data_IF_112659537643
#
_entry.id   IF_112659537643
#
_cell.length_a   1.000
_cell.length_b   1.000
_cell.length_c   1.000
_cell.angle_alpha   90.00
_cell.angle_beta   90.00
_cell.angle_gamma   90.00
#
_symmetry.space_group_name_H-M   'P 1'
#
loop_
_entity.id
_entity.type
_entity.pdbx_description
1 polymer ?
#
# COMPACT_ATOMS: atom_id res chain seq x y z
N UNK A 1 -0.76 33.87 69.44
CA UNK A 1 0.93 33.24 68.94
C UNK A 1 0.74 31.76 68.46
N UNK A 2 0.36 31.61 67.46
CA UNK A 2 1.03 30.11 66.94
C UNK A 2 0.56 30.01 65.46
N UNK A 3 1.80 30.36 64.77
CA UNK A 3 1.38 30.00 63.03
C UNK A 3 2.01 28.64 62.86
N UNK A 4 1.20 28.32 61.73
CA UNK A 4 1.59 27.45 60.57
C UNK A 4 0.08 26.96 59.31
N UNK A 5 0.74 26.46 58.22
CA UNK A 5 0.70 27.67 56.99
C UNK A 5 -0.46 26.72 55.86
N UNK A 6 -1.02 27.60 54.93
CA UNK A 6 -1.66 27.17 53.87
C UNK A 6 -1.07 26.40 53.01
N UNK A 7 -1.35 25.52 52.46
CA UNK A 7 -1.29 25.09 50.85
C UNK A 7 -1.24 23.16 50.71
N UNK A 8 -2.42 22.66 51.50
CA UNK A 8 -2.58 21.56 50.46
C UNK A 8 -3.04 21.69 48.60
N UNK A 9 -2.22 22.05 47.72
CA UNK A 9 -2.22 22.12 46.59
C UNK A 9 -2.11 20.65 46.06
N UNK A 10 -2.75 19.67 45.14
CA UNK A 10 -2.59 19.10 44.45
C UNK A 10 -1.01 17.66 44.49
N UNK A 11 -1.39 16.94 45.34
CA UNK A 11 -0.44 15.97 44.94
C UNK A 11 -0.84 14.96 45.36
N UNK A 12 -1.24 13.84 43.92
CA UNK A 12 -1.26 12.61 43.82
C UNK A 12 -2.39 11.70 43.94
N UNK A 13 -3.14 12.29 42.95
CA UNK A 13 -4.41 11.29 42.43
C UNK A 13 -4.08 11.00 41.17
N UNK A 14 -3.12 10.33 40.58
CA UNK A 14 -3.55 9.57 39.27
C UNK A 14 -3.17 8.23 39.39
N UNK A 15 -3.65 7.23 40.21
CA UNK A 15 -3.46 5.57 39.90
C UNK A 15 -4.74 5.59 38.70
N UNK A 16 -4.81 5.54 38.00
CA UNK A 16 -5.72 5.39 36.60
C UNK A 16 -5.62 5.64 35.50
N UNK A 17 -4.26 5.98 35.03
CA UNK A 17 -4.34 6.30 33.35
C UNK A 17 -2.91 4.88 33.16
N UNK A 18 -2.79 4.17 33.95
CA UNK A 18 -1.48 3.29 33.07
C UNK A 18 -2.73 1.42 32.86
N UNK A 19 -4.12 1.60 33.83
CA UNK A 19 -4.62 0.55 33.22
C UNK A 19 -5.85 0.43 32.31
N UNK A 20 -5.81 1.41 31.55
CA UNK A 20 -6.60 2.04 30.03
C UNK A 20 -5.71 1.77 28.55
N UNK A 21 -4.17 1.69 28.80
CA UNK A 21 -3.51 1.51 27.76
C UNK A 21 -3.39 -0.35 27.76
N UNK A 22 -3.21 -0.82 28.51
CA UNK A 22 -3.22 -2.74 28.59
C UNK A 22 -4.80 -2.69 28.14
N UNK A 23 -5.87 -2.43 28.66
CA UNK A 23 -6.74 -3.20 28.29
C UNK A 23 -7.33 -2.85 26.73
N UNK A 24 -6.69 -1.63 26.04
CA UNK A 24 -7.03 -1.03 24.97
C UNK A 24 -6.14 -2.05 24.15
N UNK A 25 -4.75 -2.42 24.62
CA UNK A 25 -3.64 -3.32 23.82
C UNK A 25 -4.41 -4.91 24.06
N UNK A 26 -5.08 -5.13 24.40
CA UNK A 26 -4.95 -6.57 25.04
C UNK A 26 -6.57 -7.33 23.81
N UNK A 27 -7.29 -6.36 23.72
CA UNK A 27 -8.51 -5.97 22.81
C UNK A 27 -8.04 -6.18 21.36
N UNK A 28 -6.72 -5.44 20.77
CA UNK A 28 -6.33 -5.84 19.19
C UNK A 28 -5.09 -6.94 19.43
N UNK A 29 -4.96 -7.62 20.76
CA UNK A 29 -3.95 -9.16 20.83
C UNK A 29 -5.09 -10.07 20.75
N UNK A 30 -6.50 -10.24 20.42
CA UNK A 30 -7.46 -10.98 20.96
C UNK A 30 -8.48 -11.56 19.90
N UNK A 31 -8.48 -10.33 18.62
CA UNK A 31 -9.42 -10.99 17.49
C UNK A 31 -8.61 -11.07 16.31
N UNK A 32 -7.03 -12.22 16.10
CA UNK A 32 -7.14 -12.87 15.21
C UNK A 32 -7.29 -14.38 16.01
N UNK A 33 -8.36 -14.43 16.23
CA UNK A 33 -8.89 -15.97 16.16
C UNK A 33 -7.59 -16.76 15.12
N UNK A 34 -7.70 -17.75 16.05
CA UNK A 34 -6.65 -19.07 15.11
C UNK A 34 -8.03 -19.73 14.46
N UNK A 35 -8.23 -19.05 13.22
CA UNK A 35 -9.04 -19.78 11.83
C UNK A 35 -7.40 -20.01 10.51
N UNK A 36 -6.63 -20.88 11.45
CA UNK A 36 -5.92 -21.66 9.90
C UNK A 36 -6.17 -23.04 11.19
N UNK A 37 -7.01 -23.62 9.90
CA UNK A 37 -6.77 -24.52 8.58
C UNK A 37 -6.08 -25.18 8.69
N UNK A 38 -5.90 -26.24 8.34
CA UNK A 38 -4.55 -27.33 8.68
C UNK A 38 -4.18 -26.91 6.76
N UNK A 39 -3.43 -25.85 6.60
CA UNK A 39 -2.35 -25.70 5.69
C UNK A 39 -1.09 -25.86 5.97
N UNK A 40 -0.42 -27.38 5.81
CA UNK A 40 0.70 -27.85 6.37
C UNK A 40 1.93 -26.62 5.27
N UNK A 41 1.84 -25.23 5.68
CA UNK A 41 3.14 -24.91 5.01
C UNK A 41 4.46 -24.97 6.19
N UNK A 42 4.93 -26.27 6.00
CA UNK A 42 6.34 -26.81 5.73
C UNK A 42 6.99 -24.98 5.29
N UNK A 43 7.40 -24.40 6.41
CA UNK A 43 8.82 -23.69 6.29
C UNK A 43 10.17 -24.62 6.18
N UNK A 44 9.76 -24.99 4.46
CA UNK A 44 11.01 -26.05 4.06
C UNK A 44 12.53 -25.12 4.39
N UNK A 45 12.99 -24.80 5.22
CA UNK A 45 14.18 -25.17 5.40
C UNK A 45 14.55 -26.49 4.71
N UNK A 46 14.98 -26.22 3.45
CA UNK A 46 15.83 -27.70 3.32
C UNK A 46 17.32 -27.69 3.03
N UNK A 47 17.45 -28.56 4.35
CA UNK A 47 18.95 -28.94 4.48
C UNK A 47 19.54 -29.26 3.28
N UNK A 48 20.56 -29.37 2.61
CA UNK A 48 21.15 -29.35 1.54
C UNK A 48 21.60 -30.94 1.09
N UNK A 49 20.78 -31.85 0.99
CA UNK A 49 21.11 -33.33 1.07
C UNK A 49 20.46 -32.97 -0.65
N UNK A 50 20.50 -34.25 -1.29
CA UNK A 50 20.56 -34.44 -2.84
C UNK A 50 19.01 -33.76 -2.72
N UNK A 51 18.37 -33.14 -3.87
CA UNK A 51 17.08 -32.55 -4.36
C UNK A 51 16.59 -34.33 -5.10
N UNK A 52 15.24 -34.30 -4.28
CA UNK A 52 14.39 -35.44 -4.83
C UNK A 52 14.00 -34.54 -6.20
N UNK A 53 13.26 -35.84 -6.68
CA UNK A 53 11.94 -35.02 -8.04
C UNK A 53 11.36 -34.17 -8.00
N UNK A 54 10.89 -35.03 -6.84
CA UNK A 54 9.67 -34.31 -5.79
C UNK A 54 9.38 -32.84 -5.66
N UNK A 55 10.78 -32.34 -5.02
CA UNK A 55 11.48 -31.17 -4.45
C UNK A 55 11.64 -30.26 -5.88
N UNK A 56 11.99 -30.54 -6.80
CA UNK A 56 12.04 -29.81 -7.92
C UNK A 56 10.99 -29.29 -8.74
N UNK A 57 9.05 -30.98 -8.19
CA UNK A 57 8.22 -30.15 -9.12
C UNK A 57 7.90 -29.19 -8.16
N UNK A 58 7.86 -28.88 -6.60
CA UNK A 58 7.27 -28.16 -5.78
C UNK A 58 7.90 -26.75 -5.74
N UNK A 59 9.36 -27.06 -6.55
CA UNK A 59 9.66 -25.70 -6.73
C UNK A 59 9.62 -24.40 -7.76
N UNK A 60 9.26 -25.71 -9.03
CA UNK A 60 8.99 -25.30 -10.68
C UNK A 60 7.27 -24.85 -9.95
N UNK A 61 6.51 -25.57 -9.39
CA UNK A 61 4.72 -25.25 -9.32
C UNK A 61 4.41 -24.11 -8.39
N UNK A 62 5.47 -24.19 -7.24
CA UNK A 62 5.44 -22.85 -6.55
C UNK A 62 6.40 -21.52 -7.66
N UNK A 63 6.87 -21.59 -8.16
CA UNK A 63 7.45 -20.09 -9.45
C UNK A 63 6.32 -20.40 -9.82
N UNK A 64 5.67 -20.98 -10.60
CA UNK A 64 4.41 -21.44 -11.54
C UNK A 64 3.09 -20.05 -10.85
N UNK A 65 3.25 -20.69 -10.01
CA UNK A 65 2.12 -19.84 -8.64
C UNK A 65 2.46 -18.12 -8.83
N UNK A 66 3.61 -18.21 -8.39
CA UNK A 66 4.07 -16.56 -7.74
C UNK A 66 4.14 -15.89 -8.92
N UNK A 67 4.59 -16.06 -10.39
CA UNK A 67 3.92 -15.81 -11.08
C UNK A 67 2.84 -14.99 -11.64
N UNK A 68 2.23 -16.48 -11.76
CA UNK A 68 0.63 -16.54 -12.23
C UNK A 68 -0.23 -14.91 -11.51
N UNK A 69 -0.12 -15.24 -9.55
CA UNK A 69 -0.24 -14.29 -8.94
C UNK A 69 0.03 -13.22 -9.47
N UNK A 70 1.41 -12.49 -9.44
CA UNK A 70 2.37 -11.76 -10.50
C UNK A 70 1.59 -11.20 -11.71
N UNK A 71 0.97 -11.62 -12.17
CA UNK A 71 0.81 -11.36 -13.39
C UNK A 71 -0.75 -10.90 -13.34
N UNK A 72 -1.63 -11.73 -12.64
CA UNK A 72 -3.23 -10.93 -12.37
C UNK A 72 -3.44 -9.86 -11.90
N UNK A 73 -2.18 -9.86 -10.61
CA UNK A 73 -2.24 -8.11 -9.91
C UNK A 73 -2.09 -7.36 -10.76
N UNK A 74 -1.24 -7.52 -11.85
CA UNK A 74 -0.23 -6.50 -12.59
C UNK A 74 -1.90 -6.39 -13.69
N UNK A 75 -2.18 -6.77 -14.46
CA UNK A 75 -3.33 -6.46 -14.84
C UNK A 75 -4.66 -6.13 -14.59
N UNK A 76 -4.91 -6.62 -13.34
CA UNK A 76 -5.66 -6.26 -13.04
C UNK A 76 -5.61 -4.58 -12.16
N UNK A 77 -4.59 -4.05 -11.50
CA UNK A 77 -4.10 -2.84 -11.72
C UNK A 77 -4.57 -1.93 -13.11
N UNK A 78 -3.96 -2.48 -13.99
CA UNK A 78 -3.91 -1.69 -15.67
C UNK A 78 -5.51 -1.90 -15.77
N UNK A 79 -6.34 -2.72 -15.40
CA UNK A 79 -7.96 -2.46 -15.90
C UNK A 79 -8.07 -1.06 -15.35
N UNK A 80 -7.83 -0.70 -14.06
CA UNK A 80 -8.36 0.04 -12.82
C UNK A 80 -8.05 1.75 -13.36
N UNK A 81 -7.82 1.95 -14.79
CA UNK A 81 -7.05 3.60 -14.50
C UNK A 81 -8.46 4.28 -15.19
N UNK A 82 -9.28 4.31 -15.32
CA UNK A 82 -10.28 5.33 -15.46
C UNK A 82 -10.41 5.90 -14.73
N UNK A 83 -10.95 7.31 -14.34
CA UNK A 83 -11.51 8.25 -12.91
C UNK A 83 -12.26 8.82 -13.77
N UNK A 84 -13.27 9.82 -13.47
CA UNK A 84 -13.86 10.55 -13.59
C UNK A 84 -14.14 12.02 -12.00
N UNK A 85 -13.88 11.18 -11.08
CA UNK A 85 -13.65 12.47 -9.47
C UNK A 85 -12.34 11.97 -9.00
N UNK A 86 -11.90 12.78 -8.28
CA UNK A 86 -11.16 12.70 -7.34
C UNK A 86 -11.23 12.31 -6.47
N UNK A 87 -12.76 11.29 -5.71
CA UNK A 87 -12.70 10.60 -5.22
C UNK A 87 -12.44 8.56 -5.61
N UNK A 88 -12.77 8.89 -7.21
CA UNK A 88 -12.27 7.41 -7.81
C UNK A 88 -11.01 7.57 -8.09
N UNK A 89 -10.57 8.90 -8.13
CA UNK A 89 -8.09 8.82 -8.62
C UNK A 89 -7.98 8.25 -6.81
N UNK A 90 -8.82 8.47 -5.83
CA UNK A 90 -8.13 8.36 -4.44
C UNK A 90 -8.14 6.89 -4.80
N UNK A 91 -9.35 6.10 -5.18
CA UNK A 91 -9.14 4.80 -4.62
C UNK A 91 -8.59 3.69 -5.54
N UNK A 92 -8.38 4.37 -6.86
CA UNK A 92 -7.64 4.34 -8.17
C UNK A 92 -5.92 4.37 -7.51
N UNK A 93 -5.29 4.88 -6.71
CA UNK A 93 -4.36 4.92 -5.94
C UNK A 93 -4.06 4.21 -5.21
N UNK A 94 -5.18 3.82 -4.01
CA UNK A 94 -4.83 3.07 -3.32
C UNK A 94 -4.64 1.86 -3.78
N UNK A 95 -5.73 1.19 -5.04
CA UNK A 95 -6.01 0.32 -5.39
C UNK A 95 -4.18 -0.28 -6.00
N UNK A 96 -3.20 0.63 -6.82
CA UNK A 96 -1.98 0.26 -7.41
C UNK A 96 -0.83 0.74 -6.11
N UNK A 97 -0.75 1.12 -5.19
CA UNK A 97 -0.07 0.88 -4.13
C UNK A 97 -0.16 -0.38 -3.38
N UNK A 98 -1.35 -0.78 -2.89
CA UNK A 98 -1.58 -1.81 -2.90
C UNK A 98 -1.12 -2.88 -3.78
N UNK A 99 -1.60 -2.99 -5.20
CA UNK A 99 -0.79 -3.86 -6.19
C UNK A 99 0.72 -3.61 -6.70
N UNK A 100 0.80 -2.65 -6.02
CA UNK A 100 2.83 -2.70 -6.18
C UNK A 100 3.18 -3.05 -5.12
N UNK A 101 2.59 -3.06 -4.14
CA UNK A 101 3.32 -3.53 -2.39
C UNK A 101 3.33 -5.75 -2.90
N UNK A 102 2.13 -5.92 -3.50
CA UNK A 102 1.55 -7.31 -3.33
C UNK A 102 2.84 -7.57 -4.45
N UNK A 103 2.73 -7.01 -5.84
CA UNK A 103 3.88 -7.52 -6.80
C UNK A 103 5.22 -7.86 -6.05
N UNK A 104 5.37 -6.92 -5.41
CA UNK A 104 7.12 -6.78 -4.95
C UNK A 104 7.41 -7.86 -3.89
N UNK A 105 6.49 -8.17 -2.79
CA UNK A 105 6.04 -9.13 -1.75
C UNK A 105 6.09 -10.90 -2.72
N UNK A 106 5.43 -10.95 -3.63
CA UNK A 106 5.36 -11.97 -4.42
C UNK A 106 6.81 -12.29 -5.38
N UNK A 107 7.26 -11.28 -6.00
CA UNK A 107 8.12 -11.29 -6.56
C UNK A 107 9.82 -11.73 -5.79
N UNK A 108 9.66 -11.32 -4.49
CA UNK A 108 10.33 -11.63 -3.26
C UNK A 108 10.78 -13.35 -2.89
N UNK A 109 9.01 -13.79 -3.25
CA UNK A 109 8.78 -14.95 -2.76
C UNK A 109 9.63 -15.61 -3.90
N UNK A 110 8.82 -14.94 -5.02
CA UNK A 110 9.59 -16.11 -6.46
C UNK A 110 11.39 -16.34 -6.63
N UNK A 111 11.67 -15.09 -6.23
CA UNK A 111 13.34 -15.00 -5.97
C UNK A 111 13.78 -16.36 -4.98
N UNK A 112 13.32 -16.01 -3.78
CA UNK A 112 13.44 -17.06 -2.70
C UNK A 112 13.56 -19.02 -3.17
N UNK A 113 12.59 -19.04 -4.70
CA UNK A 113 11.85 -20.14 -5.08
C UNK A 113 13.44 -20.14 -5.77
N UNK A 114 13.91 -19.46 -6.59
CA UNK A 114 15.21 -19.46 -7.45
C UNK A 114 16.09 -19.86 -7.12
N UNK A 115 16.73 -19.12 -5.91
CA UNK A 115 17.94 -19.61 -4.86
C UNK A 115 17.50 -20.72 -4.67
N UNK A 116 16.08 -21.65 -4.01
CA UNK A 116 16.32 -22.94 -3.48
C UNK A 116 16.40 -23.89 -4.72
N UNK A 117 16.66 -23.91 -5.84
CA UNK A 117 16.87 -24.57 -6.75
C UNK A 117 17.88 -24.21 -7.37
N UNK A 118 18.47 -22.94 -7.36
CA UNK A 118 20.12 -22.75 -8.16
C UNK A 118 20.78 -23.63 -7.18
N UNK A 119 21.43 -23.59 -5.91
CA UNK A 119 22.43 -24.20 -5.08
C UNK A 119 22.40 -25.65 -4.94
N UNK A 120 21.02 -26.67 -5.59
CA UNK A 120 21.16 -28.10 -5.92
C UNK A 120 21.29 -28.56 -7.63
N UNK A 121 20.76 -27.64 -8.27
CA UNK A 121 21.55 -27.37 -9.88
C UNK A 121 23.02 -27.33 -9.72
N UNK A 122 23.62 -26.55 -8.89
CA UNK A 122 25.10 -26.10 -8.98
C UNK A 122 25.73 -27.19 -8.09
N UNK A 123 25.50 -27.93 -7.54
CA UNK A 123 26.02 -29.30 -6.86
C UNK A 123 25.75 -30.50 -8.15
N UNK A 124 24.51 -30.67 -8.21
CA UNK A 124 24.74 -31.75 -9.62
C UNK A 124 25.52 -31.58 -10.82
N UNK A 125 25.36 -29.93 -11.11
CA UNK A 125 26.47 -29.77 -11.76
C UNK A 125 27.25 -30.20 -11.50
N UNK A 126 28.49 -29.65 -10.68
CA UNK A 126 30.03 -30.25 -10.08
C UNK A 126 29.75 -31.40 -10.14
N UNK A 127 29.12 -32.46 -9.72
CA UNK A 127 29.09 -33.79 -9.22
C UNK A 127 29.04 -34.58 -10.73
N UNK A 128 28.42 -34.28 -11.79
CA UNK A 128 28.43 -34.32 -13.18
C UNK A 128 29.68 -34.61 -13.70
N UNK A 129 31.00 -33.55 -13.41
CA UNK A 129 32.10 -33.26 -13.96
C UNK A 129 32.73 -34.59 -13.57
N UNK A 130 33.05 -35.00 -12.27
CA UNK A 130 33.42 -36.15 -11.63
C UNK A 130 33.01 -37.74 -11.91
N UNK A 131 31.70 -38.05 -11.88
CA UNK A 131 31.11 -39.06 -12.61
C UNK A 131 30.02 -39.20 -13.25
N UNK A 132 30.08 -39.62 -14.52
CA UNK A 132 29.72 -39.59 -15.83
C UNK A 132 28.72 -40.87 -15.88
N UNK A 133 28.29 -41.39 -14.57
CA UNK A 133 27.60 -42.53 -14.62
C UNK A 133 25.91 -42.51 -15.22
N UNK A 134 25.33 -43.30 -15.84
CA UNK A 134 23.95 -42.97 -16.03
C UNK A 134 23.47 -42.63 -15.76
N UNK A 135 22.87 -42.89 -14.19
CA UNK A 135 22.01 -42.30 -13.16
C UNK A 135 22.20 -40.71 -13.20
N UNK A 136 23.88 -40.55 -12.65
CA UNK A 136 24.00 -38.75 -12.48
C UNK A 136 23.48 -38.52 -13.79
N UNK A 137 23.76 -38.67 -15.14
CA UNK A 137 23.10 -37.76 -16.16
C UNK A 137 21.36 -37.99 -16.39
N UNK A 138 20.85 -38.76 -15.51
CA UNK A 138 19.59 -38.42 -15.73
C UNK A 138 18.91 -37.24 -14.84
N UNK A 139 19.49 -37.99 -13.12
CA UNK A 139 19.45 -36.61 -12.39
C UNK A 139 19.44 -34.93 -12.60
N UNK A 140 20.41 -35.19 -13.44
CA UNK A 140 21.09 -33.44 -13.90
C UNK A 140 20.24 -33.06 -14.98
N UNK A 141 19.95 -34.29 -15.60
CA UNK A 141 18.73 -33.85 -16.36
C UNK A 141 17.62 -32.85 -16.51
N UNK A 142 17.03 -34.03 -15.06
CA UNK A 142 15.71 -33.63 -14.40
C UNK A 142 15.93 -32.25 -13.51
N UNK A 143 16.40 -32.22 -13.10
CA UNK A 143 17.29 -30.99 -12.22
C UNK A 143 17.45 -29.31 -13.22
N UNK A 144 17.98 -29.81 -13.72
CA UNK A 144 18.57 -28.88 -14.99
C UNK A 144 16.93 -28.29 -15.89
N UNK A 145 16.37 -29.09 -16.09
CA UNK A 145 14.99 -28.89 -16.62
C UNK A 145 13.80 -28.15 -15.43
N UNK A 146 13.65 -28.15 -14.61
CA UNK A 146 13.16 -27.77 -13.46
C UNK A 146 14.00 -25.90 -13.21
N UNK A 147 15.20 -26.37 -12.95
CA UNK A 147 15.69 -24.79 -12.71
C UNK A 147 15.91 -24.06 -13.90
N UNK A 148 15.62 -24.58 -15.33
CA UNK A 148 15.52 -23.53 -15.89
C UNK A 148 13.52 -23.04 -16.26
N UNK A 149 13.07 -23.91 -15.84
CA UNK A 149 11.72 -23.42 -15.67
C UNK A 149 11.95 -22.67 -14.56
N UNK A 150 11.79 -22.69 -13.94
CA UNK A 150 11.87 -21.59 -12.70
C UNK A 150 12.59 -20.02 -12.67
N UNK A 151 13.84 -20.31 -13.59
CA UNK A 151 14.40 -18.96 -14.32
C UNK A 151 13.79 -18.42 -15.04
N UNK A 152 12.96 -18.75 -16.06
CA UNK A 152 12.49 -18.44 -17.31
C UNK A 152 11.28 -17.68 -16.20
N UNK A 153 10.40 -18.22 -15.22
CA UNK A 153 9.49 -17.33 -14.84
C UNK A 153 9.41 -16.16 -14.65
N UNK A 154 11.45 -16.33 -13.60
CA UNK A 154 11.83 -14.67 -13.22
C UNK A 154 11.93 -13.97 -14.12
N UNK A 155 12.74 -14.49 -15.49
CA UNK A 155 12.75 -13.58 -16.36
C UNK A 155 11.82 -13.30 -17.25
N UNK A 156 10.85 -13.72 -17.18
CA UNK A 156 9.40 -13.25 -17.90
C UNK A 156 8.73 -12.27 -17.19
N UNK A 157 8.53 -12.06 -15.47
CA UNK A 157 8.18 -11.48 -14.97
C UNK A 157 9.34 -10.19 -14.70
N UNK A 158 10.41 -10.22 -14.73
CA UNK A 158 11.35 -9.11 -14.97
C UNK A 158 11.24 -8.15 -15.91
N UNK A 159 10.52 -9.11 -17.14
CA UNK A 159 10.31 -8.22 -18.57
C UNK A 159 9.25 -7.53 -18.56
N UNK A 160 7.74 -8.38 -17.98
CA UNK A 160 6.33 -7.94 -18.55
C UNK A 160 5.87 -7.04 -17.45
N UNK A 161 6.60 -7.26 -15.92
CA UNK A 161 6.30 -6.28 -14.54
C UNK A 161 7.15 -5.56 -14.37
N UNK A 162 7.63 -4.24 -14.77
CA UNK A 162 8.33 -2.95 -14.52
C UNK A 162 7.81 -2.58 -13.00
N UNK A 163 8.37 -2.74 -11.74
CA UNK A 163 7.95 -2.18 -10.92
C UNK A 163 8.00 -0.08 -11.13
N UNK A 164 9.40 0.06 -11.77
CA UNK A 164 9.31 1.61 -11.80
C UNK A 164 8.69 2.13 -12.97
N UNK A 165 8.02 1.30 -13.51
CA UNK A 165 6.88 1.69 -14.44
C UNK A 165 5.55 2.32 -13.13
N UNK A 166 5.52 0.84 -12.90
CA UNK A 166 4.07 1.08 -11.87
C UNK A 166 4.51 2.51 -10.89
N UNK A 167 5.97 2.36 -10.56
CA UNK A 167 5.91 3.70 -9.21
C UNK A 167 5.70 5.15 -9.86
N UNK A 168 6.22 4.75 -11.38
CA UNK A 168 6.18 6.68 -12.44
C UNK A 168 4.56 6.61 -12.28
N UNK A 169 3.42 5.71 -12.56
CA UNK A 169 2.31 5.80 -12.87
C UNK A 169 1.75 5.88 -11.30
N UNK A 170 1.64 5.67 -10.63
CA UNK A 170 1.55 6.35 -9.16
C UNK A 170 1.48 7.59 -8.83
N UNK A 171 3.31 8.04 -9.37
CA UNK A 171 3.43 9.16 -8.93
C UNK A 171 2.85 10.63 -9.90
N UNK A 172 2.22 9.81 -10.84
CA UNK A 172 1.15 10.70 -12.07
C UNK A 172 -0.19 10.88 -12.03
N UNK A 173 -0.39 10.02 -11.09
CA UNK A 173 -1.73 10.26 -10.15
C UNK A 173 -1.74 11.00 -9.06
N UNK A 174 -0.82 10.44 -7.71
CA UNK A 174 -0.45 11.78 -7.14
C UNK A 174 -0.70 13.35 -7.41
N UNK A 175 0.48 13.10 -8.43
CA UNK A 175 0.30 14.67 -8.78
C UNK A 175 -0.85 15.65 -9.50
N UNK A 176 -1.52 14.61 -10.17
CA UNK A 176 -3.14 14.72 -11.20
C UNK A 176 -3.93 14.84 -9.38
N UNK A 177 -3.96 14.61 -8.45
CA UNK A 177 -4.79 14.58 -7.73
C UNK A 177 -4.57 15.75 -6.79
N UNK A 178 -3.27 15.94 -6.30
CA UNK A 178 -2.71 17.55 -6.04
C UNK A 178 -3.29 18.79 -6.93
N UNK A 179 -2.71 18.70 -8.15
CA UNK A 179 -3.13 19.61 -8.97
C UNK A 179 -4.89 19.69 -8.99
N UNK A 180 -6.11 18.84 -8.98
CA UNK A 180 -7.25 18.66 -9.16
C UNK A 180 -7.79 19.52 -7.82
N UNK A 181 -7.13 19.12 -6.66
CA UNK A 181 -7.84 19.20 -4.99
C UNK A 181 -7.13 20.92 -5.33
N UNK A 182 -6.06 21.13 -5.65
CA UNK A 182 -5.77 22.60 -5.42
C UNK A 182 -7.15 23.88 -6.49
N UNK A 183 -6.62 23.28 -7.53
CA UNK A 183 -7.96 24.12 -8.20
C UNK A 183 -9.57 24.17 -8.08
N UNK A 184 -9.74 22.99 -7.08
CA UNK A 184 -11.13 22.89 -6.90
C UNK A 184 -11.27 24.06 -4.96
N UNK A 185 -10.00 24.40 -4.39
CA UNK A 185 -10.10 25.29 -3.54
C UNK A 185 -10.02 26.58 -4.47
N UNK A 186 -9.41 26.81 -5.13
CA UNK A 186 -8.63 28.03 -5.89
C UNK A 186 -10.05 28.60 -6.26
N UNK A 187 -11.04 27.62 -6.82
CA UNK A 187 -12.36 27.85 -7.23
C UNK A 187 -13.32 28.28 -5.70
N UNK A 188 -13.26 27.32 -5.20
CA UNK A 188 -14.17 27.66 -3.29
C UNK A 188 -13.86 28.83 -3.09
N UNK A 189 -12.37 29.42 -2.84
CA UNK A 189 -12.17 30.68 -2.43
C UNK A 189 -12.79 31.98 -3.47
N UNK A 190 -12.28 31.74 -4.76
CA UNK A 190 -13.06 32.83 -5.33
C UNK A 190 -14.39 32.96 -5.15
N UNK A 191 -15.30 32.04 -5.35
CA UNK A 191 -16.75 32.11 -4.71
C UNK A 191 -17.21 32.39 -3.93
N UNK A 192 -16.63 32.14 -2.78
CA UNK A 192 -16.92 33.22 -0.91
C UNK A 192 -15.97 34.12 -1.74
N UNK A 193 -15.19 34.45 -2.10
CA UNK A 193 -14.62 36.28 -2.39
C UNK A 193 -15.77 36.68 -3.01
N UNK A 194 -16.35 36.35 -4.53
CA UNK A 194 -17.41 37.10 -4.96
C UNK A 194 -18.79 37.00 -4.19
N UNK A 195 -19.11 35.96 -3.49
CA UNK A 195 -20.28 36.42 -2.49
C UNK A 195 -20.00 37.41 -1.21
N UNK A 196 -18.87 37.47 -0.65
CA UNK A 196 -18.49 38.29 0.32
C UNK A 196 -18.75 40.10 -0.34
N UNK A 197 -18.40 40.24 -1.83
CA UNK A 197 -18.47 41.20 -2.42
C UNK A 197 -19.83 41.81 -2.71
N UNK A 198 -20.73 40.78 -2.90
CA UNK A 198 -21.99 41.20 -3.61
C UNK A 198 -22.97 41.06 -2.19
N UNK A 199 -22.85 41.00 -1.19
CA UNK A 199 -23.17 41.15 0.09
C UNK A 199 -22.62 42.14 0.93
N UNK A 200 -21.46 42.89 0.23
CA UNK A 200 -20.91 44.40 1.27
C UNK A 200 -21.63 45.59 -0.24
N UNK A 201 -22.27 44.74 -1.39
CA UNK A 201 -22.43 46.21 -2.14
C UNK A 201 -23.97 45.91 -2.30
N UNK A 202 -24.42 45.11 -1.59
CA UNK A 202 -25.96 45.00 -0.87
C UNK A 202 -26.22 46.05 0.09
N UNK A 203 -25.65 45.84 0.97
CA UNK A 203 -25.31 46.80 2.36
C UNK A 203 -24.84 48.20 2.02
N UNK A 204 -24.11 48.24 1.02
CA UNK A 204 -23.93 49.67 0.30
C UNK A 204 -24.94 50.52 0.03
N UNK A 205 -25.53 49.85 -0.57
CA UNK A 205 -27.11 49.99 -1.51
C UNK A 205 -28.60 50.44 -0.67
N UNK A 206 -28.33 49.69 0.33
CA UNK A 206 -29.46 49.73 1.25
C UNK A 206 -28.96 51.00 2.79
N UNK A 207 -27.80 51.08 3.13
CA UNK A 207 -27.38 52.55 3.38
C UNK A 207 -27.58 53.86 3.01
N UNK A 208 -27.63 53.77 1.11
CA UNK A 208 -27.84 54.77 0.40
C UNK A 208 -29.12 54.99 0.30
N UNK A 209 -30.10 54.09 0.55
CA UNK A 209 -31.79 53.92 0.63
C UNK A 209 -32.43 54.54 1.23
N UNK A 210 -31.51 54.00 2.83
CA UNK A 210 -32.05 54.84 4.08
C UNK A 210 -31.45 56.67 3.89
N UNK A 211 -30.54 56.92 3.58
CA UNK A 211 -29.86 58.37 3.28
C UNK A 211 -30.78 59.03 2.71
N UNK A 212 -31.10 58.26 1.53
CA UNK A 212 -32.04 59.44 0.70
C UNK A 212 -33.73 59.11 1.24
N UNK A 213 -33.81 58.68 2.06
CA UNK A 213 -35.39 58.36 2.96
C UNK A 213 -35.06 59.76 4.00
N UNK A 214 -34.14 59.77 4.76
CA UNK A 214 -33.61 60.91 5.42
C UNK A 214 -34.13 62.25 5.21
N UNK A 215 -33.58 62.67 3.95
CA UNK A 215 -33.06 63.89 3.35
C UNK A 215 -34.30 64.39 2.96
N UNK A 216 -35.45 63.66 2.49
CA UNK A 216 -36.61 63.65 1.81
C UNK A 216 -37.79 63.81 3.04
N UNK A 217 -37.88 63.57 4.11
CA UNK A 217 -37.96 63.85 5.28
C UNK A 217 -37.44 65.09 6.18
N UNK A 218 -36.29 65.51 5.99
CA UNK A 218 -35.84 67.00 6.21
C UNK A 218 -36.62 68.41 5.51
N UNK A 219 -36.68 67.69 4.14
CA UNK A 219 -37.31 68.88 3.19
C UNK A 219 -38.30 69.03 3.44
N UNK A 220 -39.66 68.53 4.00
CA UNK A 220 -40.86 68.30 3.93
C UNK A 220 -41.21 69.42 5.66
N UNK A 221 -39.84 69.83 6.46
CA UNK A 221 -39.98 70.57 7.88
C UNK A 221 -39.88 71.89 7.43
N UNK A 222 -38.57 72.38 6.14
CA UNK A 222 -38.90 73.67 6.31
C UNK A 222 -39.97 74.69 5.86
#
# INVERSE_FOLDING_TARGET
MLKTPRKFKKMLILPCLCTITFYLGSQMMTYTEAAFIHETKVQATISTASIFPKTVDQLTEQAKQHKEVILHEYEEMKSKVTFTSTQELEQVLVTWKQGREKIAAERELLQKVYVSIEDPYNKVKEELTGDKSESNKQVFSYVNAGFHIVKEHCEYVDKEVNLQVIDKQIQAFEKLLVDETTKQKNLEESKKQEEAKKLEESKKQEEAKKLEEGKKQEEQKK
#
